data_IF_795037576544
#
_entry.id   IF_795037576544
#
_cell.length_a   1.000
_cell.length_b   1.000
_cell.length_c   1.000
_cell.angle_alpha   90.00
_cell.angle_beta   90.00
_cell.angle_gamma   90.00
#
_symmetry.space_group_name_H-M   'P 1'
#
loop_
_entity.id
_entity.type
_entity.pdbx_description
1 polymer ?
#
# COMPACT_ATOMS: atom_id res chain seq x y z
N UNK A 1 -38.21 -28.63 48.84
CA UNK A 1 -39.84 -28.08 48.94
C UNK A 1 -39.83 -27.88 47.45
N UNK A 2 -41.26 -28.80 47.00
CA UNK A 2 -42.22 -28.76 45.89
C UNK A 2 -41.48 -28.21 44.75
N UNK A 3 -41.61 -29.11 43.63
CA UNK A 3 -41.85 -28.73 42.67
C UNK A 3 -42.77 -28.01 41.66
N UNK A 4 -43.17 -27.04 41.35
CA UNK A 4 -44.11 -26.52 39.97
C UNK A 4 -43.49 -25.80 38.97
N UNK A 5 -43.50 -26.56 37.41
CA UNK A 5 -44.75 -26.37 36.74
C UNK A 5 -45.19 -25.96 35.90
N UNK A 6 -45.18 -25.95 34.55
CA UNK A 6 -44.90 -24.90 33.65
C UNK A 6 -44.08 -23.91 33.37
N UNK A 7 -42.34 -24.38 32.63
CA UNK A 7 -41.39 -23.83 32.33
C UNK A 7 -41.62 -23.11 30.92
N UNK A 8 -41.90 -21.68 30.91
CA UNK A 8 -42.23 -21.02 29.21
C UNK A 8 -41.29 -19.63 29.50
N UNK A 9 -40.22 -19.76 28.76
CA UNK A 9 -39.13 -19.24 28.68
C UNK A 9 -39.47 -17.70 27.20
N UNK A 10 -38.61 -16.54 27.30
CA UNK A 10 -39.62 -15.61 26.59
C UNK A 10 -38.96 -15.67 25.13
N UNK A 11 -39.99 -15.24 23.97
CA UNK A 11 -39.71 -15.40 22.61
C UNK A 11 -38.39 -13.76 22.46
N UNK A 12 -37.22 -14.30 21.57
CA UNK A 12 -36.54 -13.34 21.30
C UNK A 12 -37.04 -12.76 19.58
N UNK A 13 -36.44 -11.40 19.45
CA UNK A 13 -37.26 -10.93 18.23
C UNK A 13 -35.95 -11.22 16.96
N UNK A 14 -36.73 -11.68 16.23
CA UNK A 14 -36.42 -11.11 14.52
C UNK A 14 -36.71 -10.41 14.62
N UNK A 15 -35.36 -9.57 13.86
CA UNK A 15 -35.40 -7.67 13.00
C UNK A 15 -35.68 -8.44 11.57
N UNK A 16 -36.22 -8.47 10.84
CA UNK A 16 -36.22 -8.38 9.48
C UNK A 16 -36.20 -7.30 9.25
N UNK A 17 -34.97 -7.21 8.18
CA UNK A 17 -34.42 -6.05 7.48
C UNK A 17 -35.22 -6.16 5.76
N UNK A 18 -36.18 -5.29 5.53
CA UNK A 18 -36.49 -5.43 3.95
C UNK A 18 -35.88 -4.84 3.07
N UNK A 19 -35.83 -5.64 1.87
CA UNK A 19 -34.79 -4.84 0.62
C UNK A 19 -34.95 -3.57 0.13
N UNK A 20 -33.86 -2.91 -0.22
CA UNK A 20 -33.84 -1.48 -0.77
C UNK A 20 -34.69 -1.85 -1.89
N UNK A 21 -35.44 -0.85 -2.63
CA UNK A 21 -36.08 -0.83 -3.93
C UNK A 21 -34.77 -0.57 -4.77
N UNK A 22 -35.42 -0.92 -6.44
CA UNK A 22 -34.10 -0.42 -7.34
C UNK A 22 -34.28 0.94 -8.13
N UNK A 23 -33.55 1.64 -8.03
CA UNK A 23 -33.01 3.22 -9.00
C UNK A 23 -33.10 2.67 -10.16
N UNK A 24 -33.90 4.00 -10.88
CA UNK A 24 -34.17 3.78 -12.15
C UNK A 24 -33.03 4.34 -13.17
N UNK A 25 -33.20 3.54 -14.34
CA UNK A 25 -32.10 3.99 -15.22
C UNK A 25 -31.77 5.44 -16.30
N UNK A 26 -30.41 5.26 -16.75
CA UNK A 26 -29.85 6.19 -17.54
C UNK A 26 -28.98 7.07 -17.39
N UNK A 27 -28.59 7.76 -18.43
CA UNK A 27 -27.60 7.15 -19.33
C UNK A 27 -26.20 7.03 -19.64
N UNK A 28 -24.96 6.53 -20.23
CA UNK A 28 -23.78 7.01 -20.14
C UNK A 28 -23.49 7.96 -20.89
N UNK A 29 -22.20 8.61 -20.55
CA UNK A 29 -21.19 8.95 -21.50
C UNK A 29 -20.60 9.81 -21.25
N UNK A 30 -19.07 9.98 -22.12
CA UNK A 30 -17.45 10.43 -21.61
C UNK A 30 -17.42 11.85 -21.32
N UNK A 31 -16.11 12.07 -21.18
CA UNK A 31 -15.73 12.99 -21.10
C UNK A 31 -14.89 14.32 -19.95
N UNK A 32 -13.64 14.85 -19.96
CA UNK A 32 -13.47 15.88 -19.56
C UNK A 32 -12.91 16.38 -18.05
N UNK A 33 -11.59 15.80 -18.05
CA UNK A 33 -10.66 17.02 -17.59
C UNK A 33 -11.59 18.49 -17.26
N UNK A 34 -11.12 19.22 -16.22
CA UNK A 34 -10.70 20.81 -16.14
C UNK A 34 -10.97 20.76 -14.44
N UNK A 35 -9.62 21.36 -14.46
CA UNK A 35 -9.45 22.50 -13.32
C UNK A 35 -10.15 24.10 -13.18
N UNK A 36 -11.18 24.75 -12.28
CA UNK A 36 -11.15 26.18 -12.33
C UNK A 36 -11.32 26.32 -10.80
N UNK A 37 -11.04 27.46 -10.42
CA UNK A 37 -10.53 27.52 -8.78
C UNK A 37 -11.90 29.02 -8.21
N UNK A 38 -12.09 28.84 -6.84
CA UNK A 38 -13.13 29.25 -6.10
C UNK A 38 -12.90 30.57 -5.86
N UNK A 39 -14.22 31.23 -5.44
CA UNK A 39 -14.39 33.15 -5.77
C UNK A 39 -13.36 34.11 -5.39
N UNK A 40 -13.42 35.44 -5.70
CA UNK A 40 -12.62 36.19 -5.35
C UNK A 40 -14.07 37.19 -4.84
N UNK A 41 -14.21 37.77 -3.83
CA UNK A 41 -14.93 38.58 -3.19
C UNK A 41 -14.21 38.93 -1.62
N UNK A 42 -13.27 40.47 -1.56
CA UNK A 42 -13.31 40.78 -1.00
C UNK A 42 -12.42 42.04 -0.80
N UNK A 43 -13.06 43.82 -0.67
CA UNK A 43 -12.60 44.78 -0.23
C UNK A 43 -11.93 45.11 -1.44
N UNK A 44 -12.49 45.98 -2.21
CA UNK A 44 -11.42 47.42 -2.92
C UNK A 44 -11.01 48.31 -1.25
N UNK A 45 -9.95 48.91 -1.21
CA UNK A 45 -8.91 49.89 -0.76
C UNK A 45 -8.12 50.83 -0.96
N UNK A 46 -8.35 52.23 -1.23
CA UNK A 46 -7.34 52.69 -2.33
C UNK A 46 -5.68 52.94 -1.31
N UNK A 47 -4.78 52.12 -2.09
CA UNK A 47 -3.24 52.39 -2.17
C UNK A 47 -2.35 52.42 -3.61
N UNK A 48 -1.65 53.73 -3.42
CA UNK A 48 -0.81 53.83 -4.52
C UNK A 48 0.36 53.17 -4.87
N UNK A 49 0.35 52.75 -6.45
CA UNK A 49 1.45 51.65 -6.71
C UNK A 49 2.56 51.77 -6.54
N UNK A 50 3.83 51.34 -5.62
CA UNK A 50 5.11 51.66 -5.30
C UNK A 50 5.82 51.05 -6.56
N UNK A 51 6.31 51.84 -6.87
CA UNK A 51 7.80 52.01 -8.00
C UNK A 51 8.84 50.51 -8.21
N UNK A 52 9.23 50.41 -9.08
CA UNK A 52 10.18 48.46 -8.91
C UNK A 52 11.61 49.69 -8.70
N UNK A 53 11.98 48.75 -7.22
CA UNK A 53 12.78 48.99 -6.60
C UNK A 53 12.71 49.49 -5.26
N UNK A 54 11.79 49.82 -4.64
CA UNK A 54 11.53 50.58 -3.02
C UNK A 54 11.32 48.74 -2.27
N UNK A 55 11.94 48.70 -1.22
CA UNK A 55 11.77 47.74 -0.38
C UNK A 55 10.88 48.05 0.63
N UNK A 56 9.26 47.28 0.02
CA UNK A 56 8.21 47.49 1.00
C UNK A 56 7.89 46.92 2.55
N UNK A 57 7.35 47.57 2.85
CA UNK A 57 7.54 47.71 4.44
C UNK A 57 7.65 46.50 5.22
N UNK A 58 8.04 46.81 6.20
CA UNK A 58 8.49 45.34 7.14
C UNK A 58 7.42 44.80 7.21
N UNK A 59 6.88 43.51 7.36
CA UNK A 59 5.59 42.35 7.36
C UNK A 59 5.59 42.38 8.70
N UNK A 60 4.40 43.17 9.12
CA UNK A 60 4.47 43.31 10.73
C UNK A 60 4.10 41.91 11.22
N UNK A 61 4.03 41.77 12.95
CA UNK A 61 4.71 40.37 13.22
C UNK A 61 3.05 39.24 13.08
N UNK A 62 1.87 40.28 13.14
CA UNK A 62 0.29 39.39 12.42
C UNK A 62 0.52 38.89 10.93
N UNK A 63 0.89 39.49 10.02
CA UNK A 63 1.15 38.93 8.81
C UNK A 63 2.45 38.03 8.79
N UNK A 64 3.47 37.97 9.20
CA UNK A 64 4.16 36.81 9.72
C UNK A 64 3.64 35.66 9.97
N UNK A 65 2.99 35.72 10.83
CA UNK A 65 1.87 34.83 11.64
C UNK A 65 0.97 34.03 10.57
N UNK A 66 0.18 35.20 10.53
CA UNK A 66 -0.89 34.75 9.37
C UNK A 66 -0.30 33.39 8.06
N UNK A 67 1.13 34.02 7.70
CA UNK A 67 1.93 33.45 6.68
C UNK A 67 2.57 32.16 7.63
N UNK A 68 3.13 32.06 8.31
CA UNK A 68 3.86 31.05 9.13
C UNK A 68 2.69 30.04 9.27
N UNK A 69 1.53 30.25 9.83
CA UNK A 69 0.28 29.12 9.90
C UNK A 69 0.45 29.06 8.88
N UNK A 70 0.86 28.99 7.06
CA UNK A 70 0.24 28.69 6.25
C UNK A 70 1.26 27.74 5.52
N UNK A 71 2.22 27.76 5.63
CA UNK A 71 3.53 27.29 4.80
C UNK A 71 4.85 26.93 5.46
N UNK A 72 5.07 26.60 6.65
CA UNK A 72 5.17 25.72 7.80
C UNK A 72 7.01 26.91 8.08
N UNK A 73 7.59 25.85 8.42
CA UNK A 73 9.50 26.50 8.54
C UNK A 73 10.22 26.85 7.54
N UNK A 74 9.96 25.53 6.78
CA UNK A 74 10.98 25.79 5.72
C UNK A 74 10.98 27.13 5.18
N UNK A 75 9.86 27.53 4.41
CA UNK A 75 9.34 28.61 3.53
C UNK A 75 9.32 30.11 4.45
N UNK A 76 9.75 30.09 5.31
CA UNK A 76 9.68 31.22 6.60
C UNK A 76 11.43 31.69 6.17
N UNK A 77 12.03 30.42 6.47
CA UNK A 77 13.50 30.39 6.17
C UNK A 77 14.14 30.71 4.88
N UNK A 78 13.26 30.19 3.93
CA UNK A 78 13.84 30.35 2.81
C UNK A 78 13.46 31.75 2.03
N UNK A 79 12.10 32.11 2.80
CA UNK A 79 11.85 33.67 2.77
C UNK A 79 13.06 34.98 3.50
N UNK A 80 13.26 34.49 4.31
CA UNK A 80 14.35 34.98 4.97
C UNK A 80 16.06 35.06 4.48
N UNK A 81 16.32 33.79 3.72
CA UNK A 81 17.41 34.03 3.53
C UNK A 81 17.37 34.81 2.09
N UNK A 82 16.46 34.73 1.44
CA UNK A 82 16.04 35.28 0.02
C UNK A 82 16.16 37.21 0.39
N UNK A 83 15.45 37.36 1.20
CA UNK A 83 15.77 38.83 2.07
C UNK A 83 17.31 39.16 2.02
N UNK A 84 18.16 38.58 2.77
CA UNK A 84 19.16 38.47 3.17
C UNK A 84 20.10 38.83 2.16
N UNK A 85 20.37 37.75 0.90
CA UNK A 85 20.69 37.62 -0.61
C UNK A 85 20.30 39.00 -1.34
N UNK A 86 19.10 39.42 -1.26
CA UNK A 86 18.65 41.02 -1.83
C UNK A 86 19.51 41.75 -0.92
N UNK A 87 19.39 41.73 0.25
CA UNK A 87 20.47 43.13 0.75
C UNK A 87 21.74 42.80 0.68
N UNK A 88 22.07 41.58 0.59
CA UNK A 88 23.60 41.89 0.18
C UNK A 88 24.19 41.75 -0.87
N UNK A 89 23.40 41.52 -2.49
CA UNK A 89 23.31 41.97 -3.15
C UNK A 89 23.18 43.66 -3.59
N UNK A 90 22.17 44.17 -2.72
CA UNK A 90 22.17 45.84 -2.82
C UNK A 90 23.44 46.25 -2.05
N UNK A 91 23.79 45.54 -0.97
CA UNK A 91 25.33 46.09 -0.62
C UNK A 91 26.56 46.07 -1.88
N UNK A 92 26.41 45.02 -2.55
CA UNK A 92 28.01 44.80 -3.25
C UNK A 92 27.46 45.65 -4.55
N UNK A 93 26.51 45.87 -5.18
CA UNK A 93 26.18 46.48 -6.40
C UNK A 93 27.01 47.99 -6.18
N UNK A 94 27.43 48.36 -4.92
CA UNK A 94 28.47 49.44 -4.68
C UNK A 94 29.71 49.37 -4.92
N UNK A 95 30.26 48.35 -4.85
CA UNK A 95 31.72 47.88 -4.99
C UNK A 95 31.96 46.93 -5.89
N UNK A 96 33.28 47.53 -6.84
CA UNK A 96 33.89 47.10 -8.02
C UNK A 96 33.15 46.51 -8.96
N UNK A 97 33.30 46.74 -10.28
CA UNK A 97 33.50 46.11 -11.52
C UNK A 97 34.56 45.35 -11.88
N UNK A 98 35.16 44.40 -12.89
CA UNK A 98 35.85 43.81 -13.21
C UNK A 98 36.32 42.64 -13.25
N UNK A 99 36.89 41.91 -14.14
CA UNK A 99 37.70 40.72 -14.22
C UNK A 99 37.17 39.42 -13.91
N UNK A 100 36.63 38.55 -15.10
CA UNK A 100 36.74 37.12 -15.16
C UNK A 100 38.58 36.74 -15.36
N UNK A 101 39.05 35.78 -15.23
CA UNK A 101 38.94 34.15 -16.17
C UNK A 101 38.41 32.65 -15.32
N UNK A 102 38.37 32.09 -16.31
CA UNK A 102 38.86 30.77 -16.44
C UNK A 102 40.19 30.27 -16.32
N UNK A 103 40.62 29.00 -16.52
CA UNK A 103 39.89 27.61 -16.22
C UNK A 103 40.74 27.24 -15.40
N UNK A 104 40.69 25.79 -14.89
CA UNK A 104 40.61 24.62 -16.26
C UNK A 104 40.17 23.44 -15.53
N UNK A 105 40.61 22.10 -16.82
CA UNK A 105 40.57 20.57 -15.92
C UNK A 105 41.86 20.27 -16.41
N UNK A 106 41.95 18.73 -15.48
CA UNK A 106 43.08 17.98 -15.20
C UNK A 106 42.70 16.85 -14.99
N UNK A 107 42.83 15.90 -15.97
CA UNK A 107 43.13 13.83 -15.53
C UNK A 107 44.20 13.71 -14.66
N UNK A 108 44.01 12.57 -13.70
CA UNK A 108 44.73 11.34 -14.05
C UNK A 108 44.69 10.61 -12.65
N UNK A 109 44.85 9.58 -12.20
CA UNK A 109 44.70 8.61 -12.82
C UNK A 109 44.75 6.67 -12.14
N UNK A 110 44.58 5.51 -12.14
CA UNK A 110 44.28 4.47 -11.24
C UNK A 110 45.47 3.96 -11.42
N UNK A 111 45.85 3.64 -10.11
CA UNK A 111 46.63 2.69 -9.71
C UNK A 111 45.99 1.20 -8.81
N UNK A 112 46.61 0.25 -8.76
CA UNK A 112 46.12 -1.18 -8.60
C UNK A 112 45.97 -1.10 -7.28
N UNK A 113 45.67 -2.62 -6.56
CA UNK A 113 45.35 -3.05 -4.49
C UNK A 113 46.57 -3.54 -4.06
N UNK A 114 46.31 -3.07 -2.75
CA UNK A 114 47.89 -3.74 -1.99
C UNK A 114 46.55 -4.70 -0.55
N UNK A 115 46.30 -5.48 -0.65
CA UNK A 115 46.01 -5.88 0.54
C UNK A 115 46.93 -5.94 2.02
N UNK A 116 46.65 -6.07 3.54
CA UNK A 116 47.30 -6.24 4.28
C UNK A 116 46.62 -6.77 5.11
N UNK A 117 46.88 -8.54 5.63
CA UNK A 117 47.49 -8.54 7.10
C UNK A 117 46.10 -8.41 8.11
N UNK A 118 46.13 -9.48 8.95
CA UNK A 118 45.40 -10.24 10.21
C UNK A 118 45.80 -9.28 11.24
N UNK A 119 44.37 -8.63 12.30
CA UNK A 119 44.16 -8.30 13.30
C UNK A 119 43.32 -8.86 14.33
N UNK A 120 44.74 -9.31 15.26
CA UNK A 120 44.22 -9.45 16.72
C UNK A 120 43.73 -8.62 17.45
N UNK A 121 42.79 -9.35 18.62
CA UNK A 121 41.75 -8.34 19.42
C UNK A 121 42.07 -7.60 20.64
N UNK A 122 42.38 -6.10 19.87
CA UNK A 122 42.29 -4.67 20.70
C UNK A 122 40.96 -3.61 20.92
N UNK A 123 40.92 -3.74 22.14
CA UNK A 123 40.15 -2.82 22.96
C UNK A 123 40.21 -1.40 22.28
N UNK A 124 39.24 -0.86 21.49
CA UNK A 124 39.35 0.77 21.46
C UNK A 124 38.52 1.25 20.64
N UNK A 125 38.09 2.39 21.10
CA UNK A 125 37.18 3.89 19.87
C UNK A 125 37.43 2.72 18.37
N UNK A 126 35.98 2.77 18.09
CA UNK A 126 35.77 2.41 16.62
C UNK A 126 35.72 3.82 15.67
N UNK A 127 36.22 3.25 14.64
CA UNK A 127 36.71 4.41 13.79
C UNK A 127 36.49 3.47 12.28
N UNK A 128 35.66 3.18 11.74
CA UNK A 128 35.38 2.50 10.72
C UNK A 128 33.79 2.35 9.75
N UNK A 129 33.80 2.91 8.73
CA UNK A 129 32.44 2.41 7.82
C UNK A 129 31.90 3.40 7.95
N UNK A 130 31.73 4.43 7.24
CA UNK A 130 30.32 5.42 6.35
C UNK A 130 29.03 5.72 7.16
N UNK A 131 28.87 5.48 9.08
CA UNK A 131 28.00 5.43 9.72
C UNK A 131 27.00 6.94 9.88
N UNK A 132 25.74 6.63 9.79
CA UNK A 132 24.79 7.76 9.87
C UNK A 132 25.65 8.72 11.00
N UNK A 133 25.26 10.23 10.42
CA UNK A 133 25.47 10.93 11.54
C UNK A 133 24.59 11.28 12.24
N UNK A 134 24.26 10.83 13.13
CA UNK A 134 22.52 11.04 14.75
C UNK A 134 22.74 12.24 14.80
N UNK A 135 23.59 13.10 15.01
CA UNK A 135 23.95 14.97 15.61
C UNK A 135 23.23 15.37 14.66
N UNK A 136 23.80 15.37 13.19
CA UNK A 136 23.26 16.18 12.22
C UNK A 136 22.00 15.41 11.99
N UNK A 137 21.08 14.40 11.88
CA UNK A 137 20.05 13.59 11.91
C UNK A 137 19.35 14.54 13.31
N UNK A 138 19.55 14.49 14.28
CA UNK A 138 18.82 15.31 15.64
C UNK A 138 18.90 16.65 15.20
N UNK A 139 19.71 17.44 15.21
CA UNK A 139 20.33 18.56 14.57
C UNK A 139 18.92 19.16 13.70
N UNK A 140 18.79 18.58 12.19
CA UNK A 140 17.71 18.73 11.46
C UNK A 140 15.90 18.91 12.12
N UNK A 141 16.06 17.80 12.71
CA UNK A 141 14.78 16.93 13.37
C UNK A 141 14.16 18.13 14.22
N UNK A 142 15.22 18.83 15.24
CA UNK A 142 15.08 20.26 16.41
C UNK A 142 15.00 21.45 15.25
N UNK A 143 16.20 21.31 14.37
CA UNK A 143 15.79 22.78 13.60
C UNK A 143 14.76 22.71 12.84
N UNK A 144 13.84 21.86 12.52
CA UNK A 144 12.30 21.49 11.95
C UNK A 144 11.28 22.11 12.84
N UNK A 145 11.14 21.65 14.45
CA UNK A 145 10.31 22.00 15.55
C UNK A 145 10.83 23.25 16.04
N UNK A 146 11.77 23.50 15.67
CA UNK A 146 12.19 25.23 16.82
C UNK A 146 11.85 25.99 15.61
N UNK A 147 10.66 26.94 16.22
CA UNK A 147 10.13 28.18 15.56
C UNK A 147 8.75 28.51 15.89
N UNK A 148 7.79 28.37 15.30
CA UNK A 148 6.28 28.89 15.02
C UNK A 148 5.89 27.96 13.52
N UNK A 149 4.79 27.05 14.04
CA UNK A 149 4.60 26.00 12.99
C UNK A 149 5.93 24.64 12.78
N UNK A 150 6.22 24.08 12.05
CA UNK A 150 6.83 23.30 11.93
C UNK A 150 7.37 22.83 10.66
N UNK A 151 8.20 21.90 10.06
CA UNK A 151 8.75 21.41 8.68
C UNK A 151 8.80 19.76 9.21
N UNK A 152 7.39 19.07 8.48
CA UNK A 152 6.61 17.94 8.62
C UNK A 152 8.08 17.14 7.76
N UNK A 153 8.11 17.47 6.63
CA UNK A 153 8.68 16.81 5.16
C UNK A 153 10.36 16.71 5.92
N UNK A 154 10.75 17.76 6.61
CA UNK A 154 12.58 17.86 6.80
C UNK A 154 12.37 16.63 7.95
N UNK A 155 11.54 16.44 8.48
CA UNK A 155 11.18 15.20 9.87
C UNK A 155 11.37 14.25 9.27
N UNK A 156 10.02 14.18 8.52
CA UNK A 156 9.92 12.10 7.62
C UNK A 156 11.52 11.93 6.97
N UNK A 157 11.96 13.02 6.08
CA UNK A 157 13.52 13.03 5.31
C UNK A 157 14.13 12.30 6.33
N UNK A 158 14.34 13.18 7.57
CA UNK A 158 15.22 12.71 8.22
C UNK A 158 15.44 11.53 9.56
N UNK A 159 13.85 11.07 9.72
CA UNK A 159 13.31 10.16 10.23
C UNK A 159 13.77 8.40 9.04
N UNK A 160 13.41 8.76 7.51
CA UNK A 160 13.20 7.90 6.75
C UNK A 160 14.48 7.41 6.56
N UNK A 161 15.91 8.20 6.59
CA UNK A 161 17.37 7.78 6.84
C UNK A 161 17.90 6.12 7.70
N UNK A 162 16.54 6.41 9.07
CA UNK A 162 17.07 5.22 9.81
C UNK A 162 16.31 4.18 9.06
N UNK A 163 15.76 4.10 8.38
CA UNK A 163 15.27 3.03 7.79
C UNK A 163 14.45 2.19 8.28
N UNK A 164 13.68 2.45 9.42
CA UNK A 164 12.98 1.70 10.87
C UNK A 164 13.80 0.91 11.46
N UNK A 165 15.28 1.14 11.43
CA UNK A 165 16.25 0.22 12.16
C UNK A 165 16.13 0.70 13.76
N UNK A 166 15.69 -0.68 14.32
CA UNK A 166 15.92 0.04 15.44
C UNK A 166 16.75 0.43 16.38
N UNK A 167 17.99 -0.25 16.17
CA UNK A 167 19.59 0.31 16.55
C UNK A 167 19.91 1.58 16.30
N UNK A 168 19.19 1.84 14.50
CA UNK A 168 19.43 3.65 13.96
C UNK A 168 18.55 4.33 15.14
N UNK A 169 17.36 4.32 15.11
CA UNK A 169 16.32 4.63 16.18
C UNK A 169 17.13 4.77 17.13
N UNK A 170 17.72 4.23 18.03
CA UNK A 170 18.16 4.07 19.38
C UNK A 170 19.17 5.01 19.71
N UNK A 171 20.12 5.26 18.27
CA UNK A 171 21.21 6.04 18.38
C UNK A 171 20.66 7.60 17.90
N UNK A 172 19.77 7.91 17.53
CA UNK A 172 18.78 9.23 16.98
C UNK A 172 18.20 9.48 18.51
N UNK A 173 17.57 8.69 18.97
CA UNK A 173 16.87 8.90 20.38
C UNK A 173 17.74 9.42 21.36
N UNK A 174 18.95 8.50 21.64
CA UNK A 174 20.09 9.18 21.94
C UNK A 174 20.96 11.01 22.19
N UNK A 175 20.94 10.95 20.84
CA UNK A 175 21.87 11.93 20.09
C UNK A 175 20.99 13.18 20.27
N UNK A 176 19.70 13.27 20.08
CA UNK A 176 18.59 14.05 20.02
C UNK A 176 18.26 14.58 21.76
N UNK A 177 18.64 13.27 22.64
CA UNK A 177 18.30 13.58 24.25
C UNK A 177 19.44 14.78 24.61
N UNK A 178 20.77 14.19 23.60
CA UNK A 178 22.36 14.58 24.13
C UNK A 178 22.17 16.33 23.42
N UNK A 179 21.16 16.22 22.48
CA UNK A 179 21.30 17.71 21.99
C UNK A 179 20.40 18.77 22.63
N UNK A 180 19.18 18.17 23.13
CA UNK A 180 18.18 19.26 23.30
C UNK A 180 17.77 19.23 24.94
N UNK A 181 18.32 18.41 25.76
CA UNK A 181 17.78 17.73 26.80
C UNK A 181 16.20 17.42 27.28
N UNK A 182 15.68 16.80 25.76
CA UNK A 182 14.66 16.61 25.30
C UNK A 182 14.30 15.55 24.32
N UNK A 183 12.94 14.90 24.99
CA UNK A 183 12.80 13.79 24.33
C UNK A 183 12.55 13.52 22.79
N UNK A 184 12.37 12.71 22.04
CA UNK A 184 12.36 13.07 20.35
C UNK A 184 11.11 12.48 20.74
N UNK A 185 10.47 11.80 20.91
CA UNK A 185 8.70 11.50 20.67
C UNK A 185 7.62 12.43 22.06
N UNK A 186 8.27 13.17 22.92
CA UNK A 186 7.63 14.33 23.04
C UNK A 186 7.70 15.60 22.49
N UNK A 187 9.11 15.97 21.54
CA UNK A 187 8.99 16.99 21.18
C UNK A 187 8.21 17.07 19.67
N UNK A 188 8.38 15.29 18.84
CA UNK A 188 7.39 15.17 17.73
C UNK A 188 5.70 15.47 18.10
N UNK A 189 5.24 14.91 19.48
CA UNK A 189 4.05 14.90 19.54
C UNK A 189 3.24 16.28 19.99
N UNK A 190 4.20 17.21 20.57
CA UNK A 190 3.90 19.00 20.39
C UNK A 190 4.02 19.08 19.37
N UNK A 191 4.70 19.23 18.46
CA UNK A 191 4.62 19.56 17.20
C UNK A 191 3.98 18.85 16.30
N UNK A 192 3.66 18.15 16.14
CA UNK A 192 2.65 17.38 14.67
C UNK A 192 1.74 16.39 15.94
N UNK A 193 0.14 16.47 14.85
CA UNK A 193 -0.65 15.73 15.15
C UNK A 193 -1.79 14.53 14.38
N UNK A 194 -2.37 13.95 14.76
CA UNK A 194 -3.17 12.91 14.12
C UNK A 194 -2.64 12.29 12.57
N UNK A 195 -2.52 12.21 11.52
CA UNK A 195 -1.79 11.10 10.58
C UNK A 195 -0.40 11.30 10.49
N UNK A 196 0.08 12.82 11.03
CA UNK A 196 1.01 13.40 10.21
C UNK A 196 2.51 13.29 11.53
N UNK A 197 1.59 13.03 13.00
CA UNK A 197 2.42 12.05 14.24
C UNK A 197 2.29 10.44 14.02
N UNK A 198 1.14 10.14 13.62
CA UNK A 198 1.22 8.75 13.16
C UNK A 198 2.28 8.44 11.64
N UNK A 199 2.83 9.07 11.23
CA UNK A 199 3.91 8.96 9.67
C UNK A 199 5.41 9.30 10.15
N UNK A 200 5.16 10.31 11.19
CA UNK A 200 6.88 10.24 12.50
C UNK A 200 6.56 9.04 13.23
N UNK A 201 5.98 8.82 14.21
CA UNK A 201 5.85 7.31 15.03
C UNK A 201 6.09 6.29 14.61
N UNK A 202 5.37 5.70 12.87
CA UNK A 202 5.84 4.81 11.91
C UNK A 202 7.24 4.59 11.43
N UNK A 203 7.84 5.85 11.67
CA UNK A 203 9.33 5.79 10.65
C UNK A 203 10.27 5.35 12.28
N UNK A 204 9.71 5.97 13.47
CA UNK A 204 10.51 5.28 14.78
C UNK A 204 10.02 4.05 15.00
N UNK A 205 9.49 3.09 14.44
CA UNK A 205 9.19 1.42 14.58
C UNK A 205 9.67 0.85 13.69
N UNK A 206 10.18 -0.48 14.44
CA UNK A 206 9.97 -1.72 13.16
C UNK A 206 9.00 -1.67 12.40
N UNK A 207 8.85 -1.96 10.99
CA UNK A 207 8.12 -2.40 10.76
C UNK A 207 6.90 -3.49 11.04
N UNK A 208 5.67 -3.37 11.41
CA UNK A 208 4.67 -4.59 11.70
C UNK A 208 4.18 -5.01 10.20
N UNK A 209 3.77 -6.23 10.28
CA UNK A 209 3.62 -7.28 9.89
C UNK A 209 2.48 -6.42 8.66
N UNK A 210 1.84 -5.86 8.56
CA UNK A 210 1.00 -5.06 7.50
C UNK A 210 1.55 -3.79 6.66
N UNK A 211 2.82 -3.27 7.31
CA UNK A 211 3.69 -2.61 6.51
C UNK A 211 4.75 -3.08 5.68
N UNK A 212 5.01 -4.88 6.10
CA UNK A 212 5.89 -5.16 5.60
C UNK A 212 5.45 -5.73 4.24
N UNK A 213 4.09 -6.30 4.78
CA UNK A 213 3.22 -7.05 3.49
C UNK A 213 2.80 -6.08 2.29
N UNK A 214 2.10 -5.05 2.81
CA UNK A 214 1.78 -3.45 2.07
C UNK A 214 2.99 -2.94 0.75
N UNK A 215 4.30 -3.00 1.73
CA UNK A 215 5.67 -2.56 1.28
C UNK A 215 5.99 -3.36 -0.26
N UNK A 216 5.94 -5.00 0.28
CA UNK A 216 6.15 -5.76 -0.84
C UNK A 216 5.48 -5.74 -2.06
N UNK A 217 3.82 -6.03 -1.55
CA UNK A 217 2.93 -5.40 -2.71
C UNK A 217 3.39 -4.17 -3.49
N UNK A 218 4.04 -3.25 -2.78
CA UNK A 218 3.85 -1.57 -3.59
C UNK A 218 4.80 -2.28 -4.57
N UNK A 219 5.71 -3.39 -4.61
CA UNK A 219 7.09 -3.89 -5.54
C UNK A 219 6.83 -4.05 -6.60
N UNK A 220 5.35 -4.63 -7.11
CA UNK A 220 4.80 -5.28 -8.53
C UNK A 220 3.33 -4.81 -9.34
N UNK A 221 3.36 -4.76 -10.01
CA UNK A 221 1.99 -4.00 -11.00
C UNK A 221 0.65 -4.61 -10.12
N UNK A 222 0.78 -6.45 -10.30
CA UNK A 222 -0.35 -7.02 -9.14
C UNK A 222 -0.72 -6.48 -7.79
N UNK A 223 0.49 -6.14 -7.01
CA UNK A 223 0.65 -5.71 -5.75
C UNK A 223 -0.02 -4.07 -5.66
N UNK A 224 0.26 -3.57 -6.26
CA UNK A 224 0.07 -2.06 -6.49
C UNK A 224 -1.81 -2.04 -7.12
N UNK A 225 -1.94 -3.17 -7.77
CA UNK A 225 -3.35 -3.02 -8.04
C UNK A 225 -4.02 -3.21 -6.75
N UNK A 226 -3.53 -4.50 -5.92
CA UNK A 226 -3.64 -4.73 -4.67
C UNK A 226 -4.39 -3.65 -3.77
N UNK A 227 -2.89 -2.62 -3.65
CA UNK A 227 -3.21 -1.87 -2.59
C UNK A 227 -4.32 -0.49 -3.58
N UNK A 228 -4.61 -0.22 -4.62
CA UNK A 228 -5.73 0.81 -5.19
C UNK A 228 -6.82 0.06 -4.62
N UNK A 229 -7.45 -1.66 -5.08
CA UNK A 229 -8.30 -1.52 -4.84
C UNK A 229 -9.30 -1.69 -3.39
N UNK A 230 -8.28 -2.04 -2.25
CA UNK A 230 -8.57 -1.76 -0.89
C UNK A 230 -8.87 -0.85 -0.98
N UNK A 231 -8.22 0.56 -1.17
CA UNK A 231 -8.46 1.86 -0.96
C UNK A 231 -9.43 1.55 -1.25
N UNK A 232 -9.84 1.82 -2.85
CA UNK A 232 -11.38 2.01 -3.48
C UNK A 232 -12.32 1.61 -2.81
N UNK A 233 -12.04 0.68 -2.55
CA UNK A 233 -13.58 -0.36 -1.62
C UNK A 233 -13.98 -0.38 -0.43
N UNK A 234 -12.47 0.85 0.40
CA UNK A 234 -12.49 0.50 1.92
C UNK A 234 -12.57 -1.01 2.47
N UNK A 235 -11.76 -2.09 1.59
CA UNK A 235 -11.82 -3.14 2.02
C UNK A 235 -11.13 -3.33 3.49
N UNK A 236 -12.05 -3.99 4.05
CA UNK A 236 -11.38 -4.57 6.03
C UNK A 236 -10.67 -5.85 5.89
N UNK A 237 -8.89 -5.97 6.20
CA UNK A 237 -8.71 -6.96 5.68
C UNK A 237 -7.77 -7.08 7.26
N UNK A 238 -7.60 -8.25 7.47
CA UNK A 238 -7.20 -8.89 8.68
C UNK A 238 -5.82 -9.61 8.03
N UNK A 239 -4.46 -8.87 8.75
CA UNK A 239 -3.16 -9.46 8.59
C UNK A 239 -2.97 -10.16 9.55
N UNK A 240 -3.62 -10.71 10.53
CA UNK A 240 -3.12 -11.14 11.52
C UNK A 240 -4.10 -12.45 12.04
N UNK A 241 -4.57 -12.79 10.70
CA UNK A 241 -6.11 -13.66 11.08
C UNK A 241 -5.60 -14.95 12.05
N UNK A 242 -5.90 -15.37 13.20
CA UNK A 242 -5.66 -16.53 13.46
C UNK A 242 -6.51 -17.70 13.37
N UNK A 243 -7.38 -18.10 12.62
CA UNK A 243 -7.56 -19.24 12.32
C UNK A 243 -6.69 -20.06 11.02
N UNK A 244 -7.65 -20.76 10.24
CA UNK A 244 -6.92 -22.00 9.23
C UNK A 244 -7.40 -21.06 7.97
N UNK A 245 -6.14 -21.70 7.21
CA UNK A 245 -6.00 -20.79 6.03
C UNK A 245 -6.10 -19.35 5.76
N UNK A 246 -6.15 -18.54 4.64
CA UNK A 246 -6.31 -17.19 4.32
C UNK A 246 -7.95 -17.14 3.41
N UNK A 247 -8.51 -16.15 3.17
CA UNK A 247 -9.71 -16.70 2.76
C UNK A 247 -10.24 -14.86 2.63
N UNK A 248 -11.17 -14.63 1.16
CA UNK A 248 -11.77 -13.40 1.07
C UNK A 248 -13.13 -13.87 2.22
N UNK A 249 -14.00 -13.50 2.38
CA UNK A 249 -15.58 -13.24 3.26
C UNK A 249 -16.19 -12.09 3.29
N UNK A 250 -17.64 -12.28 2.45
CA UNK A 250 -18.46 -10.92 2.45
C UNK A 250 -17.59 -9.61 2.19
N UNK A 251 -16.74 -9.47 1.09
CA UNK A 251 -15.69 -8.26 0.57
C UNK A 251 -14.75 -7.59 2.12
N UNK A 252 -14.32 -8.94 2.70
CA UNK A 252 -13.38 -8.68 3.70
C UNK A 252 -12.05 -9.80 3.28
N UNK A 253 -10.91 -9.72 3.49
CA UNK A 253 -9.78 -10.76 3.40
C UNK A 253 -9.35 -10.56 4.81
N UNK A 254 -9.14 -11.71 4.89
CA UNK A 254 -8.12 -12.75 6.24
C UNK A 254 -6.82 -13.50 6.07
N UNK A 255 -5.93 -12.85 6.30
CA UNK A 255 -4.65 -13.12 6.11
C UNK A 255 -4.11 -13.81 7.39
N UNK A 256 -3.50 -15.14 6.99
CA UNK A 256 -3.42 -16.51 8.05
C UNK A 256 -1.72 -15.43 8.50
N UNK A 257 -1.78 -15.57 9.83
CA UNK A 257 -0.68 -14.84 10.67
C UNK A 257 0.40 -15.73 10.38
N UNK A 258 0.05 -16.92 10.39
CA UNK A 258 1.32 -18.15 10.40
C UNK A 258 2.15 -18.18 9.22
N UNK A 259 1.74 -17.55 7.69
CA UNK A 259 2.74 -17.71 6.69
C UNK A 259 3.25 -16.19 7.06
N UNK A 260 4.54 -16.64 5.90
CA UNK A 260 5.77 -15.62 5.73
C UNK A 260 5.06 -14.32 4.95
N UNK A 261 5.72 -13.33 5.27
CA UNK A 261 5.81 -11.88 4.61
C UNK A 261 5.35 -12.39 2.83
N UNK A 262 6.46 -12.84 2.55
CA UNK A 262 6.09 -13.19 1.18
C UNK A 262 4.89 -14.37 0.86
N UNK A 263 4.37 -14.90 1.42
CA UNK A 263 3.09 -15.99 1.22
C UNK A 263 2.16 -15.14 1.30
N UNK A 264 1.99 -14.06 2.31
CA UNK A 264 1.23 -13.12 2.70
C UNK A 264 0.89 -12.03 1.40
N UNK A 265 1.78 -11.89 0.62
CA UNK A 265 1.37 -10.83 -0.33
C UNK A 265 1.16 -11.52 -1.55
N UNK A 266 1.76 -12.53 -1.87
CA UNK A 266 0.91 -13.26 -2.90
C UNK A 266 -0.07 -13.96 -2.48
N UNK A 267 -0.90 -14.59 -1.46
CA UNK A 267 -1.89 -14.94 -0.85
C UNK A 267 -3.15 -13.60 -1.03
N UNK A 268 -2.45 -12.31 -0.59
CA UNK A 268 -3.72 -11.16 -1.00
C UNK A 268 -3.91 -10.49 -2.40
N UNK A 269 -2.79 -11.06 -3.38
CA UNK A 269 -3.29 -10.55 -5.02
C UNK A 269 -3.98 -11.37 -4.82
N UNK A 270 -4.32 -13.12 -4.41
CA UNK A 270 -5.47 -13.89 -5.14
C UNK A 270 -7.05 -13.31 -4.38
N UNK A 271 -6.32 -13.17 -2.74
CA UNK A 271 -7.97 -12.82 -1.88
C UNK A 271 -8.55 -11.24 -2.54
N UNK A 272 -7.98 -10.52 -2.91
CA UNK A 272 -8.33 -9.22 -3.24
C UNK A 272 -9.35 -9.18 -4.80
N UNK A 273 -8.50 -10.48 -5.61
CA UNK A 273 -9.51 -10.73 -6.75
C UNK A 273 -10.90 -10.92 -6.12
N UNK A 274 -11.49 -12.33 -5.52
CA UNK A 274 -12.65 -12.21 -4.77
C UNK A 274 -13.06 -11.10 -4.15
N UNK A 275 -12.41 -10.14 -3.67
CA UNK A 275 -12.89 -9.25 -2.58
C UNK A 275 -13.45 -7.89 -3.89
N UNK A 276 -12.75 -8.02 -4.98
CA UNK A 276 -13.08 -7.16 -5.83
C UNK A 276 -13.72 -7.61 -6.78
N UNK A 277 -13.95 -8.73 -7.30
CA UNK A 277 -15.22 -9.21 -7.67
C UNK A 277 -16.59 -9.09 -7.18
N UNK A 278 -16.42 -9.63 -5.27
CA UNK A 278 -17.48 -8.80 -4.49
C UNK A 278 -17.82 -7.61 -4.33
N UNK A 279 -17.01 -6.83 -4.34
CA UNK A 279 -17.03 -4.92 -4.21
C UNK A 279 -17.99 -4.64 -5.61
N UNK A 280 -17.30 -5.40 -6.48
CA UNK A 280 -18.39 -4.64 -8.08
C UNK A 280 -19.22 -5.51 -8.69
N UNK A 281 -19.61 -6.26 -7.61
CA UNK A 281 -21.13 -6.84 -7.97
C UNK A 281 -21.12 -7.88 -9.26
N UNK A 282 -19.94 -8.45 -9.29
CA UNK A 282 -19.69 -9.23 -10.17
C UNK A 282 -19.60 -10.71 -9.63
N UNK A 283 -19.68 -11.32 -8.26
CA UNK A 283 -20.11 -12.34 -7.78
C UNK A 283 -20.69 -13.30 -8.50
N UNK A 284 -20.61 -14.35 -8.73
CA UNK A 284 -21.73 -15.41 -9.10
C UNK A 284 -22.77 -15.52 -8.15
N UNK A 285 -23.75 -14.99 -8.28
CA UNK A 285 -25.24 -14.99 -7.12
C UNK A 285 -25.44 -16.60 -7.63
N UNK A 286 -25.68 -17.57 -6.23
CA UNK A 286 -25.95 -19.08 -6.70
C UNK A 286 -27.38 -18.99 -6.57
N UNK A 287 -28.41 -18.12 -6.30
CA UNK A 287 -29.85 -18.01 -6.55
C UNK A 287 -30.34 -17.47 -7.92
N UNK A 288 -29.76 -16.72 -8.76
CA UNK A 288 -29.73 -15.85 -10.07
C UNK A 288 -29.19 -16.69 -11.27
N UNK A 289 -28.40 -17.68 -11.30
CA UNK A 289 -27.57 -18.22 -12.25
C UNK A 289 -28.47 -19.87 -12.44
N UNK A 290 -28.12 -20.43 -13.27
CA UNK A 290 -28.22 -22.41 -13.56
C UNK A 290 -27.04 -22.53 -13.03
N UNK A 291 -26.88 -23.44 -12.54
CA UNK A 291 -25.63 -24.34 -12.42
C UNK A 291 -24.27 -24.37 -12.95
N UNK A 292 -24.26 -24.68 -14.15
CA UNK A 292 -23.65 -24.17 -15.29
C UNK A 292 -23.16 -22.78 -15.34
N UNK A 293 -24.11 -22.18 -15.43
CA UNK A 293 -23.31 -20.78 -15.07
C UNK A 293 -22.51 -20.12 -13.85
N UNK A 294 -23.63 -20.67 -12.72
CA UNK A 294 -22.88 -20.02 -11.41
C UNK A 294 -20.83 -20.90 -11.30
N UNK A 295 -21.05 -21.92 -11.78
CA UNK A 295 -19.84 -22.88 -11.90
C UNK A 295 -18.58 -22.12 -12.91
N UNK A 296 -19.22 -21.71 -14.08
CA UNK A 296 -18.28 -21.13 -14.94
C UNK A 296 -17.77 -19.53 -14.33
N UNK A 297 -18.87 -18.88 -13.84
CA UNK A 297 -18.36 -17.31 -13.67
C UNK A 297 -17.60 -17.57 -12.10
N UNK A 298 -18.06 -18.75 -11.23
CA UNK A 298 -16.83 -19.23 -9.90
C UNK A 298 -15.25 -19.59 -10.63
N UNK A 299 -15.42 -20.07 -11.42
CA UNK A 299 -14.05 -20.92 -11.71
C UNK A 299 -13.41 -19.66 -12.31
N UNK A 300 -13.92 -18.70 -13.41
CA UNK A 300 -13.64 -17.81 -13.74
C UNK A 300 -12.91 -16.64 -12.83
N UNK A 301 -13.44 -16.80 -11.89
CA UNK A 301 -12.73 -15.66 -10.90
C UNK A 301 -11.67 -16.43 -9.79
N UNK A 302 -11.96 -17.53 -9.54
CA UNK A 302 -10.41 -18.80 -9.51
C UNK A 302 -9.46 -18.38 -10.54
N UNK A 303 -9.66 -18.37 -11.53
CA UNK A 303 -8.90 -18.46 -12.60
C UNK A 303 -8.20 -16.90 -12.65
N UNK A 304 -9.14 -15.56 -12.56
CA UNK A 304 -8.21 -14.36 -12.90
C UNK A 304 -7.07 -14.27 -11.33
N UNK A 305 -7.65 -15.31 -10.01
CA UNK A 305 -7.14 -14.60 -9.24
C UNK A 305 -5.48 -15.24 -8.98
N UNK A 306 -5.36 -16.54 -9.26
CA UNK A 306 -4.29 -17.28 -9.32
C UNK A 306 -3.23 -16.65 -10.77
N UNK A 307 -4.31 -16.19 -11.64
CA UNK A 307 -3.23 -15.23 -12.83
C UNK A 307 -2.82 -13.92 -12.47
N UNK A 308 -3.79 -13.75 -11.52
CA UNK A 308 -3.01 -11.93 -10.93
C UNK A 308 -1.83 -12.82 -9.52
N UNK A 309 -1.74 -13.65 -8.94
CA UNK A 309 -1.04 -14.62 -8.00
C UNK A 309 0.49 -14.77 -8.71
N UNK A 310 0.00 -15.60 -10.43
CA UNK A 310 1.15 -15.41 -10.57
C UNK A 310 2.34 -14.67 -11.44
N UNK A 311 1.42 -13.28 -11.57
CA UNK A 311 1.90 -12.38 -12.47
C UNK A 311 2.23 -11.76 -11.34
N UNK A 312 2.00 -11.63 -10.21
CA UNK A 312 3.21 -11.38 -8.95
C UNK A 312 4.13 -11.48 -8.45
N UNK A 313 3.59 -13.45 -8.58
CA UNK A 313 5.38 -13.46 -8.02
C UNK A 313 6.23 -14.02 -8.90
N UNK A 314 6.44 -13.90 -10.39
CA UNK A 314 7.25 -13.37 -11.43
C UNK A 314 8.18 -12.50 -11.05
N UNK A 315 7.89 -11.43 -10.12
CA UNK A 315 9.00 -9.89 -10.38
C UNK A 315 9.38 -10.32 -8.53
N UNK A 316 8.68 -10.64 -7.25
CA UNK A 316 8.80 -11.14 -6.67
C UNK A 316 10.09 -12.01 -6.52
N UNK A 317 9.98 -13.54 -7.05
CA UNK A 317 10.93 -14.97 -7.08
C UNK A 317 12.31 -13.66 -8.23
N UNK A 318 12.60 -12.61 -9.07
CA UNK A 318 13.30 -12.05 -9.52
C UNK A 318 14.17 -11.40 -8.53
N UNK A 319 13.56 -10.65 -7.64
CA UNK A 319 13.43 -9.91 -6.79
C UNK A 319 14.60 -11.07 -5.40
N UNK A 320 14.04 -12.33 -5.28
CA UNK A 320 14.47 -13.43 -4.92
C UNK A 320 13.53 -13.46 -3.36
N UNK A 321 12.35 -13.20 -3.74
CA UNK A 321 11.55 -13.85 -2.61
C UNK A 321 11.13 -15.13 -2.73
N UNK A 322 10.57 -15.94 -1.71
CA UNK A 322 10.02 -17.09 -1.77
C UNK A 322 8.55 -17.51 -2.42
N UNK A 323 8.32 -18.18 -2.80
CA UNK A 323 6.69 -18.89 -3.49
C UNK A 323 6.12 -19.83 -2.35
N UNK A 324 7.03 -20.07 -1.41
CA UNK A 324 6.58 -21.54 -0.27
C UNK A 324 5.46 -20.69 0.55
N UNK A 325 4.38 -21.87 0.41
CA UNK A 325 3.44 -21.64 1.06
C UNK A 325 2.43 -20.46 0.54
N UNK A 326 2.68 -19.93 -0.60
CA UNK A 326 1.53 -19.29 -1.23
C UNK A 326 0.67 -19.47 -2.11
N UNK A 327 0.48 -20.75 -2.08
CA UNK A 327 -0.20 -21.49 -3.31
C UNK A 327 -0.03 -22.30 -4.34
N UNK A 328 1.10 -21.23 -5.14
CA UNK A 328 1.81 -21.18 -6.65
C UNK A 328 3.09 -22.00 -6.52
N UNK A 329 3.34 -22.57 -7.10
CA UNK A 329 4.98 -23.05 -7.58
C UNK A 329 5.74 -22.90 -8.96
N UNK A 330 7.06 -22.97 -8.73
CA UNK A 330 7.14 -22.65 -10.57
C UNK A 330 6.63 -23.64 -11.79
N UNK A 331 6.01 -25.07 -11.32
CA UNK A 331 6.05 -25.45 -12.24
C UNK A 331 4.38 -25.11 -12.97
N UNK A 332 3.41 -24.53 -12.48
CA UNK A 332 2.40 -23.66 -12.34
C UNK A 332 2.35 -22.34 -13.08
N UNK A 333 3.69 -21.63 -12.82
CA UNK A 333 4.11 -20.24 -13.65
C UNK A 333 4.60 -20.84 -14.50
N UNK A 334 5.83 -21.75 -14.70
CA UNK A 334 6.09 -22.05 -16.27
C UNK A 334 5.39 -22.72 -17.46
N UNK A 335 3.82 -23.50 -17.14
CA UNK A 335 2.50 -23.83 -17.53
C UNK A 335 2.21 -22.72 -17.86
N UNK A 336 1.77 -21.88 -17.01
CA UNK A 336 1.25 -20.63 -17.94
C UNK A 336 2.19 -19.55 -18.61
N UNK A 337 3.06 -19.50 -18.59
CA UNK A 337 4.39 -18.54 -19.58
C UNK A 337 4.19 -19.52 -21.16
N UNK A 338 4.83 -20.67 -20.95
CA UNK A 338 4.61 -21.61 -21.50
C UNK A 338 3.12 -21.41 -22.75
N UNK A 339 2.06 -21.58 -22.41
CA UNK A 339 0.61 -21.50 -22.80
C UNK A 339 0.76 -19.65 -23.78
N UNK A 340 1.11 -18.95 -22.82
CA UNK A 340 1.22 -17.08 -22.41
C UNK A 340 1.60 -17.19 -24.49
N UNK A 341 3.22 -17.87 -24.22
CA UNK A 341 4.20 -17.15 -25.13
C UNK A 341 4.02 -18.09 -26.67
N UNK A 342 3.29 -19.52 -26.54
CA UNK A 342 3.12 -20.23 -28.00
C UNK A 342 1.96 -19.33 -28.46
N UNK A 343 0.94 -18.83 -27.82
CA UNK A 343 0.01 -18.07 -28.58
C UNK A 343 0.53 -16.78 -28.26
N UNK A 344 0.84 -15.97 -27.89
CA UNK A 344 2.11 -14.68 -28.32
C UNK A 344 2.70 -15.15 -30.15
N UNK A 345 3.29 -15.68 -30.01
CA UNK A 345 4.33 -15.91 -31.36
C UNK A 345 3.49 -16.64 -32.29
N UNK A 346 2.11 -16.93 -32.20
CA UNK A 346 1.16 -17.35 -32.99
C UNK A 346 0.18 -15.79 -33.52
N UNK A 347 -0.01 -14.67 -32.72
CA UNK A 347 -0.60 -13.51 -32.67
C UNK A 347 0.07 -13.19 -33.24
N UNK A 348 1.62 -12.68 -32.99
CA UNK A 348 2.59 -11.64 -34.15
C UNK A 348 3.11 -12.60 -35.27
N UNK A 349 2.53 -14.01 -35.90
CA UNK A 349 3.07 -14.47 -37.23
C UNK A 349 1.68 -14.32 -38.16
N UNK A 350 0.28 -13.83 -36.88
CA UNK A 350 -0.89 -13.63 -37.68
C UNK A 350 -1.33 -12.42 -37.97
N UNK A 351 -0.39 -11.17 -37.08
CA UNK A 351 -0.52 -10.10 -37.37
C UNK A 351 0.51 -8.97 -37.05
N UNK A 352 1.52 -8.76 -37.75
CA UNK A 352 3.06 -8.11 -37.07
C UNK A 352 2.40 -6.64 -36.99
N UNK A 353 1.09 -6.14 -36.88
CA UNK A 353 0.91 -4.68 -36.61
C UNK A 353 0.55 -4.28 -35.37
N UNK A 354 -0.10 -5.40 -34.45
CA UNK A 354 -0.66 -5.25 -33.59
C UNK A 354 0.47 -4.82 -32.43
N UNK A 355 -0.20 -4.04 -31.48
CA UNK A 355 0.44 -3.47 -30.57
C UNK A 355 0.77 -4.64 -29.20
N UNK A 356 2.11 -4.53 -28.97
CA UNK A 356 2.61 -5.34 -27.69
C UNK A 356 1.53 -5.62 -26.69
N UNK A 357 0.87 -4.25 -26.22
CA UNK A 357 0.15 -4.26 -25.07
C UNK A 357 -1.53 -5.09 -25.61
N UNK A 358 -2.03 -5.22 -26.76
CA UNK A 358 -2.98 -6.05 -27.46
C UNK A 358 -2.55 -7.20 -27.46
N UNK A 359 -1.31 -7.72 -28.29
CA UNK A 359 -0.94 -8.86 -27.78
C UNK A 359 -1.10 -9.43 -26.63
N UNK A 360 -0.27 -8.71 -25.55
CA UNK A 360 -0.42 -9.02 -23.71
C UNK A 360 -1.37 -9.08 -23.50
N UNK A 361 -2.72 -8.13 -23.27
CA UNK A 361 -3.82 -8.63 -23.29
C UNK A 361 -4.79 -9.59 -23.83
N UNK A 362 -4.58 -9.93 -25.18
CA UNK A 362 -5.30 -11.12 -25.49
C UNK A 362 -4.47 -12.59 -25.28
N UNK A 363 -3.17 -12.50 -25.11
CA UNK A 363 -2.42 -13.52 -24.23
C UNK A 363 -2.75 -13.62 -22.97
N UNK A 364 -2.64 -13.36 -21.91
CA UNK A 364 -3.23 -13.06 -20.81
C UNK A 364 -4.73 -13.96 -20.62
N UNK A 365 -5.43 -13.05 -21.48
CA UNK A 365 -7.04 -13.42 -21.34
C UNK A 365 -7.28 -14.94 -22.05
N UNK A 366 -6.88 -15.19 -23.25
CA UNK A 366 -7.12 -17.01 -23.33
C UNK A 366 -6.02 -17.80 -22.59
N UNK A 367 -4.50 -17.37 -22.25
CA UNK A 367 -3.96 -18.14 -20.95
C UNK A 367 -5.06 -18.31 -19.52
N UNK A 368 -5.51 -17.69 -19.07
CA UNK A 368 -6.46 -17.62 -17.99
C UNK A 368 -7.87 -18.30 -18.92
N UNK A 369 -8.33 -18.26 -19.66
CA UNK A 369 -9.47 -19.05 -20.24
C UNK A 369 -9.43 -20.45 -20.35
N UNK A 370 -7.98 -20.58 -21.00
CA UNK A 370 -8.16 -22.17 -21.11
C UNK A 370 -6.99 -23.13 -20.60
N UNK A 371 -5.97 -22.51 -20.23
CA UNK A 371 -4.99 -22.94 -19.50
C UNK A 371 -5.22 -23.05 -18.05
N UNK A 372 -5.62 -22.09 -17.49
CA UNK A 372 -5.69 -21.89 -15.89
C UNK A 372 -6.95 -22.66 -15.72
N UNK A 373 -7.63 -21.72 -16.51
CA UNK A 373 -8.94 -22.43 -16.08
C UNK A 373 -9.03 -24.34 -16.06
N UNK A 374 -7.97 -24.72 -17.13
CA UNK A 374 -8.26 -26.30 -17.22
C UNK A 374 -7.83 -26.96 -15.66
N UNK A 375 -7.11 -25.71 -14.93
CA UNK A 375 -6.48 -26.16 -14.09
C UNK A 375 -7.22 -26.73 -12.35
N UNK A 376 -8.50 -26.61 -12.54
CA UNK A 376 -9.86 -26.97 -11.52
C UNK A 376 -10.67 -27.71 -12.13
N UNK A 377 -10.00 -28.43 -13.27
CA UNK A 377 -11.20 -28.97 -14.27
C UNK A 377 -10.03 -31.02 -13.92
N UNK A 378 -9.19 -30.36 -14.34
CA UNK A 378 -7.98 -31.78 -14.69
C UNK A 378 -7.24 -32.70 -13.53
N UNK A 379 -7.75 -31.83 -11.81
CA UNK A 379 -7.33 -32.67 -10.63
C UNK A 379 -5.93 -31.51 -10.50
N UNK A 380 -5.35 -30.47 -11.05
CA UNK A 380 -4.29 -29.69 -10.88
C UNK A 380 -5.06 -28.90 -9.45
N UNK A 381 -5.86 -28.30 -8.99
CA UNK A 381 -6.79 -28.26 -7.71
C UNK A 381 -7.57 -28.90 -7.46
N UNK A 382 -7.35 -28.96 -6.30
CA UNK A 382 -8.05 -29.71 -5.59
C UNK A 382 -8.92 -29.18 -4.23
N UNK A 383 -9.81 -29.63 -3.36
CA UNK A 383 -10.31 -28.91 -2.32
C UNK A 383 -9.41 -29.83 -0.98
N UNK A 384 -8.86 -28.88 -0.58
CA UNK A 384 -8.35 -29.42 0.91
C UNK A 384 -8.74 -30.21 1.99
N UNK A 385 -10.37 -30.50 1.71
CA UNK A 385 -11.18 -31.45 2.47
C UNK A 385 -12.02 -32.46 2.45
N UNK A 386 -11.82 -32.83 0.70
CA UNK A 386 -12.37 -33.86 0.00
C UNK A 386 -12.02 -34.11 -0.77
N UNK A 387 -10.75 -33.64 -1.56
CA UNK A 387 -10.12 -34.11 -2.44
C UNK A 387 -10.68 -34.06 -4.05
N UNK A 388 -11.86 -33.24 -3.74
CA UNK A 388 -12.97 -32.94 -4.93
C UNK A 388 -12.17 -31.79 -5.93
N UNK A 389 -12.42 -31.70 -7.28
CA UNK A 389 -12.25 -30.50 -8.04
C UNK A 389 -12.93 -29.17 -8.26
N UNK A 390 -12.22 -28.26 -7.69
CA UNK A 390 -13.04 -26.82 -7.09
C UNK A 390 -14.64 -26.86 -8.24
N UNK A 391 -14.83 -27.73 -9.40
CA UNK A 391 -15.98 -27.40 -10.22
C UNK A 391 -16.93 -28.36 -9.77
N UNK A 392 -16.56 -29.70 -8.88
CA UNK A 392 -17.40 -30.22 -7.81
C UNK A 392 -17.86 -29.62 -6.65
N UNK A 393 -17.07 -28.97 -6.26
CA UNK A 393 -17.03 -28.17 -5.33
C UNK A 393 -18.30 -27.25 -4.92
N UNK A 394 -18.08 -26.69 -6.69
CA UNK A 394 -19.38 -25.26 -6.86
C UNK A 394 -20.65 -26.04 -7.22
N UNK A 395 -20.30 -27.15 -7.91
CA UNK A 395 -21.59 -27.85 -8.27
C UNK A 395 -22.50 -27.98 -6.86
N UNK A 396 -21.73 -29.00 -6.25
CA UNK A 396 -22.09 -29.15 -4.68
C UNK A 396 -22.77 -27.78 -3.69
N UNK A 397 -22.43 -26.89 -3.71
CA UNK A 397 -22.42 -25.50 -3.30
C UNK A 397 -23.93 -24.74 -3.97
N UNK A 398 -24.11 -24.98 -5.20
CA UNK A 398 -25.70 -24.76 -5.70
C UNK A 398 -26.58 -25.80 -5.73
N UNK A 399 -26.48 -27.29 -5.59
CA UNK A 399 -27.26 -28.21 -5.36
C UNK A 399 -27.63 -27.99 -3.98
N UNK A 400 -27.19 -27.78 -2.86
CA UNK A 400 -27.77 -27.69 -1.88
C UNK A 400 -28.33 -26.13 -1.46
N UNK A 401 -28.05 -25.30 -1.97
CA UNK A 401 -28.99 -23.94 -2.00
C UNK A 401 -30.07 -24.15 -2.63
N UNK A 402 -30.13 -25.01 -3.58
CA UNK A 402 -31.82 -25.04 -4.18
C UNK A 402 -32.55 -26.44 -4.21
N UNK A 403 -31.67 -27.61 -3.22
CA UNK A 403 -31.86 -28.98 -2.59
C UNK A 403 -31.56 -29.31 -1.57
N UNK A 404 -31.85 -28.51 -0.18
CA UNK A 404 -31.15 -27.92 0.78
C UNK A 404 -32.15 -29.95 1.55
N UNK A 405 -30.64 -30.47 2.16
CA UNK A 405 -31.15 -31.49 3.12
C UNK A 405 -32.63 -31.54 3.67
N UNK A 406 -33.52 -32.53 3.36
CA UNK A 406 -34.29 -32.53 4.41
C UNK A 406 -34.09 -32.32 6.32
N UNK A 407 -34.33 -31.72 6.89
CA UNK A 407 -34.37 -31.72 8.41
C UNK A 407 -34.35 -33.21 8.90
N UNK A 408 -32.92 -33.34 9.64
CA UNK A 408 -32.75 -34.59 10.44
C UNK A 408 -34.08 -34.46 11.42
N UNK A 409 -34.73 -35.90 11.27
CA UNK A 409 -36.21 -36.06 12.10
C UNK A 409 -35.52 -35.64 13.35
N UNK A 410 -36.71 -34.80 13.79
CA UNK A 410 -36.57 -34.86 15.62
C UNK A 410 -36.53 -35.97 16.46
N UNK A 411 -35.56 -36.46 16.64
CA UNK A 411 -35.45 -37.73 17.73
C UNK A 411 -36.34 -37.18 18.95
N UNK A 412 -37.63 -37.23 19.37
CA UNK A 412 -38.77 -36.92 20.29
C UNK A 412 -38.14 -38.36 20.84
N UNK A 413 -37.22 -37.94 22.09
CA UNK A 413 -37.05 -39.59 23.16
C UNK A 413 -38.50 -39.13 23.53
N UNK A 414 -39.27 -40.48 23.44
CA UNK A 414 -40.36 -41.24 24.11
C UNK A 414 -39.47 -42.12 25.37
N UNK A 415 -39.40 -41.40 26.43
CA UNK A 415 -38.97 -41.94 27.65
C UNK A 415 -40.29 -43.28 27.66
N UNK A 416 -39.42 -44.33 27.87
CA UNK A 416 -40.83 -45.69 28.19
C UNK A 416 -40.29 -45.83 29.84
N UNK A 417 -41.08 -45.65 30.64
CA UNK A 417 -40.63 -46.38 31.92
C UNK A 417 -40.46 -47.69 32.04
#
# INVERSE_FOLDING_TARGET
>A
MSKDAAGRLPAERRNELAPPKPATEGPADDALEALEAPDRRLVAGDARDPRPGDPGPPLRSRQLLALQRSIGNRAVRDLLANRRSSRRAASQRFRHADANPAPQLAVQRHAGPTMPEEIEPGTGTGTGGGGLNYVAIATRIRDAIEGLGTDEEAIYAALGELGQDATRIRALTTAYGTLTGRTLDADLADDLSGDELERAQRLLRPPDRRQQIETLLGTTDTGRWVLRIIRRWSIPVDYEYSGTGSFHRAGSIYINRTLSVDAAALVMMHEAQHANTFKSGLAADVNALSREEYIRRKIADEAEAVVRQIEGSVPMQAAGHSLAGSGVNQGLIDRYRTAFYAYRDALEAANPTMTRAEINDRCRTRTRDTEVTSWFHDGTFVTSTGNITYSEHYGNAWDEAHNPPSPAPTVTGEETE
#
